data_IF_741439826943
#
_entry.id   IF_741439826943
#
_cell.length_a   1.000
_cell.length_b   1.000
_cell.length_c   1.000
_cell.angle_alpha   90.00
_cell.angle_beta   90.00
_cell.angle_gamma   90.00
#
_symmetry.space_group_name_H-M   'P 1'
#
loop_
_entity.id
_entity.type
_entity.pdbx_description
1 polymer ?
2 branched ?
3 branched ?
4 non-polymer ?
5 non-polymer ?
6 water ?
#
# COMPACT_ATOMS: atom_id res chain seq x y z
N UNK A 36 28.98 -6.20 -0.88
CA UNK A 36 28.72 -6.47 -2.35
C UNK A 36 28.18 -5.25 -3.09
N UNK A 37 28.50 -5.18 -4.39
CA UNK A 37 28.05 -4.10 -5.28
C UNK A 37 27.55 -4.73 -6.58
N UNK A 38 26.53 -5.59 -6.42
CA UNK A 38 25.99 -6.37 -7.53
C UNK A 38 24.82 -5.71 -8.29
N UNK A 39 24.22 -4.66 -7.73
CA UNK A 39 22.99 -4.07 -8.28
C UNK A 39 21.78 -4.99 -8.20
N UNK A 40 21.74 -5.86 -7.18
CA UNK A 40 20.60 -6.75 -6.94
C UNK A 40 19.99 -6.61 -5.52
N UNK A 41 20.61 -5.80 -4.68
CA UNK A 41 20.21 -5.71 -3.27
C UNK A 41 18.89 -4.98 -3.09
N UNK A 42 18.22 -5.30 -1.98
CA UNK A 42 17.00 -4.61 -1.61
C UNK A 42 17.20 -3.14 -1.35
N UNK A 43 16.21 -2.34 -1.72
CA UNK A 43 16.22 -0.92 -1.38
C UNK A 43 15.23 -0.63 -0.26
N UNK A 44 15.75 -0.08 0.83
CA UNK A 44 14.96 0.18 2.03
C UNK A 44 14.35 1.58 2.11
N UNK A 45 14.36 2.29 0.98
CA UNK A 45 13.59 3.53 0.79
C UNK A 45 12.51 3.33 -0.29
N UNK A 46 12.20 2.05 -0.58
CA UNK A 46 11.16 1.68 -1.54
C UNK A 46 10.11 0.85 -0.79
N UNK A 47 8.90 1.38 -0.77
CA UNK A 47 7.77 0.85 0.01
C UNK A 47 6.71 0.34 -0.92
N UNK A 48 6.33 -0.94 -0.76
CA UNK A 48 5.35 -1.51 -1.64
C UNK A 48 4.10 -1.87 -0.86
N UNK A 49 2.98 -1.25 -1.27
CA UNK A 49 1.72 -1.45 -0.52
C UNK A 49 1.16 -2.86 -0.69
N UNK A 50 1.00 -3.53 0.44
CA UNK A 50 0.68 -4.96 0.51
C UNK A 50 -0.64 -5.17 1.24
N UNK A 51 -1.45 -6.08 0.72
CA UNK A 51 -2.80 -6.36 1.24
C UNK A 51 -2.86 -7.81 1.71
N UNK A 52 -3.23 -8.00 2.97
CA UNK A 52 -3.27 -9.31 3.64
C UNK A 52 -4.70 -9.79 3.88
N UNK A 53 -5.62 -9.35 3.05
CA UNK A 53 -7.04 -9.55 3.27
C UNK A 53 -7.66 -10.71 2.44
N UNK A 54 -6.83 -11.46 1.75
CA UNK A 54 -7.30 -12.57 0.92
C UNK A 54 -7.42 -13.86 1.71
N UNK A 55 -8.34 -14.75 1.34
CA UNK A 55 -8.42 -16.07 1.96
C UNK A 55 -8.39 -17.21 0.97
N UNK A 56 -8.14 -18.42 1.48
CA UNK A 56 -8.26 -19.63 0.68
C UNK A 56 -8.89 -20.70 1.52
N UNK A 57 -9.53 -21.64 0.82
CA UNK A 57 -10.11 -22.79 1.48
C UNK A 57 -9.03 -23.53 2.27
N UNK A 58 -7.83 -23.58 1.71
CA UNK A 58 -6.72 -24.31 2.32
C UNK A 58 -6.45 -23.84 3.74
N UNK A 59 -6.36 -22.52 3.93
CA UNK A 59 -6.05 -21.98 5.24
C UNK A 59 -7.25 -21.41 5.99
N UNK A 60 -8.06 -20.60 5.30
CA UNK A 60 -9.12 -19.84 5.97
C UNK A 60 -10.45 -20.55 5.93
N UNK A 61 -10.54 -21.58 5.10
CA UNK A 61 -11.82 -22.24 4.88
C UNK A 61 -12.78 -21.35 4.11
N UNK A 62 -12.26 -20.31 3.47
CA UNK A 62 -13.08 -19.46 2.61
C UNK A 62 -12.29 -18.46 1.74
N UNK A 63 -12.98 -17.92 0.74
CA UNK A 63 -12.38 -17.04 -0.30
C UNK A 63 -12.63 -15.51 -0.10
N UNK A 64 -12.20 -15.05 1.07
CA UNK A 64 -12.32 -13.64 1.43
C UNK A 64 -11.61 -12.74 0.41
N UNK A 65 -12.29 -11.66 0.08
CA UNK A 65 -11.84 -10.64 -0.87
C UNK A 65 -11.86 -11.10 -2.33
N UNK A 66 -11.53 -12.36 -2.63
CA UNK A 66 -11.76 -12.85 -3.98
C UNK A 66 -13.25 -12.76 -4.29
N UNK A 67 -14.08 -13.03 -3.26
CA UNK A 67 -15.48 -12.64 -3.23
C UNK A 67 -15.60 -11.21 -2.70
N UNK A 68 -16.41 -10.39 -3.35
CA UNK A 68 -16.49 -8.97 -2.94
C UNK A 68 -17.80 -8.38 -3.42
N UNK A 69 -18.40 -7.52 -2.62
CA UNK A 69 -19.58 -6.78 -3.07
C UNK A 69 -19.26 -5.87 -4.23
N UNK A 70 -20.21 -5.73 -5.15
CA UNK A 70 -20.10 -4.74 -6.21
C UNK A 70 -20.68 -3.44 -5.68
N UNK A 71 -19.89 -2.37 -5.83
CA UNK A 71 -20.35 -1.10 -5.33
C UNK A 71 -21.46 -0.49 -6.20
N UNK A 72 -22.49 0.07 -5.58
CA UNK A 72 -23.48 0.84 -6.37
C UNK A 72 -22.84 2.11 -6.94
N UNK A 73 -23.39 2.58 -8.03
CA UNK A 73 -22.94 3.84 -8.66
C UNK A 73 -23.40 4.99 -7.77
N UNK A 74 -22.44 5.76 -7.22
CA UNK A 74 -22.84 6.90 -6.36
C UNK A 74 -23.68 7.96 -7.07
N UNK A 75 -23.65 7.98 -8.41
CA UNK A 75 -24.49 8.91 -9.19
C UNK A 75 -25.65 8.21 -9.92
N UNK A 76 -25.86 6.92 -9.67
C UNK A 76 -28.36 5.65 -9.82
N UNK A 77 -28.65 6.50 -8.85
CA UNK A 77 -29.98 6.57 -8.24
C UNK A 77 -30.28 5.46 -7.25
N UNK A 78 -31.50 5.49 -6.72
CA UNK A 78 -31.94 4.52 -5.71
C UNK A 78 -32.37 3.20 -6.33
N UNK A 79 -32.45 2.19 -5.49
CA UNK A 79 -32.91 0.87 -5.90
C UNK A 79 -31.95 0.04 -6.71
N UNK A 80 -30.65 0.34 -6.64
CA UNK A 80 -29.65 -0.49 -7.30
C UNK A 80 -29.49 -1.80 -6.51
N UNK A 81 -29.36 -2.90 -7.26
CA UNK A 81 -29.08 -4.22 -6.69
C UNK A 81 -27.82 -4.72 -7.41
N UNK A 82 -26.66 -4.12 -7.09
CA UNK A 82 -25.44 -4.41 -7.83
C UNK A 82 -24.95 -5.84 -7.70
N UNK A 83 -25.27 -6.48 -6.58
CA UNK A 83 -24.88 -7.85 -6.35
C UNK A 83 -23.45 -7.98 -5.85
N UNK A 84 -22.92 -9.18 -6.03
CA UNK A 84 -21.62 -9.55 -5.50
C UNK A 84 -20.89 -10.42 -6.50
N UNK A 85 -19.57 -10.33 -6.45
CA UNK A 85 -18.68 -11.24 -7.16
C UNK A 85 -18.45 -12.43 -6.22
N UNK A 86 -18.70 -13.67 -6.69
CA UNK A 86 -18.73 -14.78 -5.72
C UNK A 86 -17.41 -15.38 -5.28
N UNK A 87 -16.30 -14.99 -5.92
CA UNK A 87 -15.00 -15.54 -5.59
C UNK A 87 -14.83 -17.01 -5.87
N UNK A 88 -15.51 -17.46 -6.92
CA UNK A 88 -15.32 -18.81 -7.45
C UNK A 88 -14.06 -18.84 -8.29
N UNK A 89 -13.59 -19.99 -8.71
CA UNK A 89 -12.42 -20.03 -9.58
C UNK A 89 -12.64 -19.20 -10.85
N UNK A 90 -13.87 -19.23 -11.35
CA UNK A 90 -14.21 -18.57 -12.59
C UNK A 90 -14.41 -17.06 -12.46
N UNK A 91 -14.88 -16.62 -11.29
CA UNK A 91 -15.31 -15.23 -11.09
C UNK A 91 -14.79 -14.65 -9.77
N UNK A 92 -13.69 -13.90 -9.90
CA UNK A 92 -13.03 -13.24 -8.76
C UNK A 92 -13.11 -11.73 -8.90
N UNK A 93 -12.89 -11.06 -7.80
CA UNK A 93 -13.08 -9.60 -7.71
C UNK A 93 -11.82 -8.85 -8.18
N UNK A 94 -11.49 -9.08 -9.44
CA UNK A 94 -10.37 -8.43 -10.11
C UNK A 94 -10.62 -8.51 -11.60
N UNK A 95 -10.08 -7.53 -12.32
CA UNK A 95 -10.06 -7.60 -13.77
C UNK A 95 -8.88 -8.46 -14.29
N UNK A 96 -7.92 -8.77 -13.42
CA UNK A 96 -6.78 -9.65 -13.70
C UNK A 96 -6.93 -10.95 -12.89
N UNK A 97 -6.00 -11.89 -13.10
CA UNK A 97 -6.08 -13.18 -12.43
C UNK A 97 -4.70 -13.55 -11.87
N UNK A 98 -4.58 -13.80 -10.56
CA UNK A 98 -3.30 -14.11 -9.97
C UNK A 98 -2.64 -15.39 -10.49
N UNK A 99 -1.34 -15.35 -10.75
CA UNK A 99 -0.56 -16.55 -11.02
C UNK A 99 -0.68 -17.58 -9.90
N UNK A 100 -0.76 -17.10 -8.67
CA UNK A 100 -0.88 -17.99 -7.51
C UNK A 100 -2.31 -18.45 -7.19
N UNK A 101 -3.28 -18.05 -8.01
CA UNK A 101 -4.68 -18.44 -7.82
C UNK A 101 -5.33 -17.71 -6.65
N UNK A 102 -6.46 -18.26 -6.17
CA UNK A 102 -7.21 -17.67 -5.06
C UNK A 102 -6.52 -18.04 -3.76
N UNK A 103 -5.47 -17.30 -3.44
CA UNK A 103 -4.63 -17.64 -2.32
C UNK A 103 -5.14 -17.08 -0.99
N UNK A 104 -4.67 -17.69 0.10
CA UNK A 104 -4.87 -17.16 1.43
C UNK A 104 -3.66 -16.34 1.83
N UNK A 105 -3.93 -15.15 2.37
CA UNK A 105 -2.89 -14.34 2.99
C UNK A 105 -2.32 -14.91 4.28
N UNK A 106 -2.96 -15.94 4.82
CA UNK A 106 -2.50 -16.67 6.00
C UNK A 106 -1.71 -17.94 5.69
N UNK A 107 -1.52 -18.24 4.39
CA UNK A 107 -0.83 -19.46 3.99
C UNK A 107 0.68 -19.20 4.01
N UNK A 108 1.42 -19.83 4.96
CA UNK A 108 2.87 -19.57 5.01
C UNK A 108 3.60 -19.85 3.69
N UNK A 109 3.11 -20.79 2.86
CA UNK A 109 3.79 -21.09 1.63
C UNK A 109 3.54 -19.97 0.59
N UNK A 110 2.37 -19.33 0.61
CA UNK A 110 2.14 -18.14 -0.24
C UNK A 110 3.03 -17.01 0.24
N UNK A 111 3.13 -16.84 1.54
CA UNK A 111 3.94 -15.73 2.06
C UNK A 111 5.40 -15.89 1.64
N UNK A 112 5.93 -17.10 1.70
CA UNK A 112 7.29 -17.35 1.23
C UNK A 112 7.48 -16.89 -0.22
N UNK A 113 6.52 -17.26 -1.07
CA UNK A 113 6.54 -16.89 -2.48
C UNK A 113 6.48 -15.38 -2.65
N UNK A 114 5.61 -14.72 -1.91
CA UNK A 114 5.55 -13.28 -1.94
C UNK A 114 6.86 -12.63 -1.56
N UNK A 115 7.52 -13.13 -0.52
CA UNK A 115 8.80 -12.54 -0.13
C UNK A 115 9.86 -12.74 -1.21
N UNK A 116 9.86 -13.88 -1.89
CA UNK A 116 10.75 -14.08 -3.02
C UNK A 116 10.45 -13.11 -4.18
N UNK A 117 9.16 -12.78 -4.36
CA UNK A 117 8.79 -11.74 -5.34
C UNK A 117 9.27 -10.33 -4.95
N UNK A 118 9.20 -9.99 -3.67
CA UNK A 118 9.78 -8.73 -3.18
C UNK A 118 11.28 -8.71 -3.44
N UNK A 119 11.97 -9.82 -3.21
CA UNK A 119 13.42 -9.88 -3.50
C UNK A 119 13.66 -9.66 -4.99
N UNK A 120 12.86 -10.27 -5.86
CA UNK A 120 13.02 -10.07 -7.31
C UNK A 120 12.81 -8.59 -7.69
N UNK A 121 11.87 -7.94 -7.04
CA UNK A 121 11.51 -6.55 -7.32
C UNK A 121 12.46 -5.56 -6.66
N UNK A 122 13.29 -6.03 -5.73
CA UNK A 122 14.23 -5.20 -4.96
C UNK A 122 13.54 -4.22 -4.02
N UNK A 123 12.27 -4.51 -3.69
CA UNK A 123 11.49 -3.65 -2.81
C UNK A 123 11.73 -4.07 -1.37
N UNK A 124 12.46 -3.27 -0.61
CA UNK A 124 12.85 -3.66 0.72
C UNK A 124 11.84 -3.51 1.84
N UNK A 125 10.77 -2.73 1.61
CA UNK A 125 9.78 -2.49 2.62
C UNK A 125 8.37 -2.86 2.14
N UNK A 126 7.72 -3.70 2.93
CA UNK A 126 6.36 -4.14 2.73
C UNK A 126 5.50 -3.24 3.63
N UNK A 127 4.62 -2.45 3.00
CA UNK A 127 3.75 -1.50 3.71
C UNK A 127 2.37 -2.14 3.87
N UNK A 128 2.16 -2.73 5.04
CA UNK A 128 1.05 -3.63 5.31
C UNK A 128 -0.23 -2.91 5.67
N UNK A 129 -1.27 -3.14 4.88
CA UNK A 129 -2.61 -2.62 5.21
C UNK A 129 -2.99 -3.05 6.62
N UNK A 130 -3.56 -2.14 7.40
CA UNK A 130 -3.91 -2.41 8.79
C UNK A 130 -5.24 -1.79 9.12
N UNK A 131 -6.22 -2.69 9.38
CA UNK A 131 -7.62 -2.32 9.55
C UNK A 131 -8.15 -2.42 10.98
N UNK A 132 -7.26 -2.69 11.92
CA UNK A 132 -7.63 -2.77 13.33
C UNK A 132 -8.81 -3.73 13.56
N UNK A 133 -8.65 -4.95 13.03
CA UNK A 133 -9.71 -5.96 13.13
C UNK A 133 -9.89 -6.50 14.53
N UNK A 134 -8.86 -6.43 15.38
CA UNK A 134 -8.94 -6.90 16.78
C UNK A 134 -9.46 -8.34 16.83
N UNK A 135 -8.81 -9.17 16.04
CA UNK A 135 -9.16 -10.58 15.99
C UNK A 135 -7.91 -11.40 15.91
N UNK A 136 -8.02 -12.60 16.45
CA UNK A 136 -6.92 -13.54 16.48
C UNK A 136 -6.34 -13.85 15.09
N UNK A 137 -7.20 -13.87 14.07
CA UNK A 137 -6.73 -14.25 12.74
C UNK A 137 -5.83 -13.15 12.16
N UNK A 138 -6.13 -11.87 12.46
CA UNK A 138 -5.26 -10.71 12.08
C UNK A 138 -3.92 -10.82 12.77
N UNK A 139 -3.94 -11.07 14.08
CA UNK A 139 -2.71 -11.17 14.85
C UNK A 139 -1.82 -12.29 14.31
N UNK A 140 -2.42 -13.43 14.03
CA UNK A 140 -1.64 -14.53 13.45
C UNK A 140 -0.99 -14.13 12.12
N UNK A 141 -1.76 -13.53 11.24
CA UNK A 141 -1.30 -13.18 9.92
C UNK A 141 -0.15 -12.16 9.98
N UNK A 142 -0.26 -11.15 10.84
CA UNK A 142 0.80 -10.17 10.96
C UNK A 142 2.11 -10.84 11.40
N UNK A 143 2.02 -11.77 12.35
CA UNK A 143 3.20 -12.49 12.79
C UNK A 143 3.82 -13.34 11.70
N UNK A 144 2.97 -14.02 10.93
CA UNK A 144 3.45 -14.82 9.80
C UNK A 144 4.16 -13.96 8.75
N UNK A 145 3.61 -12.79 8.47
CA UNK A 145 4.21 -11.87 7.49
C UNK A 145 5.57 -11.36 7.97
N UNK A 146 5.64 -10.92 9.21
CA UNK A 146 6.92 -10.50 9.78
C UNK A 146 7.97 -11.61 9.72
N UNK A 147 7.58 -12.82 10.11
CA UNK A 147 8.50 -13.94 10.08
C UNK A 147 8.99 -14.25 8.67
N UNK A 148 8.07 -14.27 7.70
CA UNK A 148 8.47 -14.60 6.33
C UNK A 148 9.37 -13.49 5.77
N UNK A 149 9.00 -12.24 6.00
CA UNK A 149 9.82 -11.10 5.57
C UNK A 149 11.24 -11.20 6.10
N UNK A 150 11.39 -11.54 7.37
CA UNK A 150 12.74 -11.52 7.96
C UNK A 150 13.65 -12.53 7.31
N UNK A 151 13.10 -13.66 6.86
CA UNK A 151 13.96 -14.67 6.21
C UNK A 151 14.65 -14.14 4.95
N UNK A 152 14.07 -13.10 4.34
CA UNK A 152 14.60 -12.52 3.12
C UNK A 152 15.08 -11.10 3.30
N UNK A 153 15.24 -10.68 4.56
CA UNK A 153 15.76 -9.34 4.90
C UNK A 153 14.78 -8.23 4.49
N UNK A 154 13.51 -8.56 4.27
CA UNK A 154 12.51 -7.56 4.00
C UNK A 154 12.01 -6.97 5.31
N UNK A 155 11.67 -5.68 5.28
CA UNK A 155 11.15 -4.98 6.44
C UNK A 155 9.66 -4.73 6.24
N UNK A 156 8.97 -4.50 7.36
CA UNK A 156 7.54 -4.28 7.37
C UNK A 156 7.22 -3.01 8.12
N UNK A 157 6.40 -2.16 7.51
CA UNK A 157 5.77 -1.03 8.18
C UNK A 157 4.28 -1.13 8.00
N UNK A 158 3.52 -0.34 8.75
CA UNK A 158 2.07 -0.40 8.71
C UNK A 158 1.46 0.79 7.98
N UNK A 159 0.42 0.48 7.20
CA UNK A 159 -0.39 1.42 6.46
C UNK A 159 -1.73 1.51 7.20
N UNK A 160 -1.91 2.55 7.99
CA UNK A 160 -3.01 2.68 8.92
C UNK A 160 -4.26 3.16 8.19
N UNK A 161 -5.23 2.25 8.08
CA UNK A 161 -6.42 2.48 7.29
C UNK A 161 -7.51 3.22 8.07
N UNK A 162 -8.59 3.67 7.38
CA UNK A 162 -9.64 4.44 8.06
C UNK A 162 -10.65 3.49 8.72
N UNK A 163 -10.22 2.92 9.84
CA UNK A 163 -11.04 2.00 10.64
C UNK A 163 -12.10 2.79 11.40
N UNK A 164 -13.16 2.10 11.87
CA UNK A 164 -14.31 2.80 12.48
C UNK A 164 -13.91 3.64 13.69
N UNK A 165 -14.39 4.89 13.71
CA UNK A 165 -14.11 5.84 14.78
C UNK A 165 -12.63 6.14 14.98
N UNK A 166 -11.81 5.92 13.95
CA UNK A 166 -10.40 6.30 14.03
C UNK A 166 -10.29 7.77 14.46
N UNK A 167 -9.45 8.02 15.45
CA UNK A 167 -9.21 9.36 15.96
C UNK A 167 -7.82 9.37 16.55
N UNK A 168 -7.32 10.55 16.96
CA UNK A 168 -5.91 10.56 17.38
C UNK A 168 -5.64 9.81 18.68
N UNK A 169 -6.64 9.68 19.54
CA UNK A 169 -6.44 8.97 20.80
C UNK A 169 -6.31 7.46 20.54
N UNK A 170 -7.26 6.87 19.82
CA UNK A 170 -7.08 5.45 19.50
C UNK A 170 -5.95 5.20 18.52
N UNK A 171 -5.60 6.16 17.68
CA UNK A 171 -4.38 6.02 16.85
C UNK A 171 -3.16 5.91 17.75
N UNK A 172 -3.06 6.79 18.76
CA UNK A 172 -1.92 6.71 19.65
C UNK A 172 -1.88 5.35 20.31
N UNK A 173 -3.04 4.89 20.82
CA UNK A 173 -3.12 3.61 21.51
C UNK A 173 -2.67 2.47 20.61
N UNK A 174 -3.05 2.55 19.34
CA UNK A 174 -2.70 1.53 18.37
C UNK A 174 -1.26 1.58 17.91
N UNK A 175 -0.70 2.78 17.81
CA UNK A 175 0.74 2.93 17.55
C UNK A 175 1.54 2.34 18.70
N UNK A 176 1.12 2.64 19.92
CA UNK A 176 1.76 2.06 21.10
C UNK A 176 1.69 0.52 21.03
N UNK A 177 0.50 0.00 20.72
CA UNK A 177 0.31 -1.45 20.65
C UNK A 177 1.19 -2.08 19.60
N UNK A 178 1.23 -1.49 18.43
CA UNK A 178 2.03 -2.06 17.33
C UNK A 178 3.51 -2.01 17.62
N UNK A 179 3.99 -0.89 18.18
CA UNK A 179 5.40 -0.81 18.52
C UNK A 179 5.73 -1.78 19.66
N UNK A 180 4.86 -1.87 20.65
CA UNK A 180 5.08 -2.80 21.77
C UNK A 180 5.11 -4.26 21.31
N UNK A 181 4.16 -4.64 20.45
CA UNK A 181 4.00 -6.03 20.01
C UNK A 181 5.08 -6.43 19.03
N UNK A 182 5.37 -5.53 18.08
CA UNK A 182 6.22 -5.88 16.93
C UNK A 182 7.53 -5.12 16.83
N UNK A 183 7.76 -4.15 17.70
CA UNK A 183 8.94 -3.30 17.57
C UNK A 183 10.27 -3.99 17.71
N UNK A 184 10.30 -5.09 18.47
CA UNK A 184 11.54 -5.87 18.63
C UNK A 184 11.67 -6.99 17.59
N UNK A 185 10.67 -7.16 16.71
CA UNK A 185 10.79 -8.13 15.65
C UNK A 185 11.88 -7.65 14.69
N UNK A 186 12.79 -8.54 14.25
CA UNK A 186 13.88 -8.07 13.38
C UNK A 186 13.44 -7.49 12.05
N UNK A 187 12.23 -7.81 11.59
CA UNK A 187 11.70 -7.27 10.34
C UNK A 187 10.96 -5.95 10.49
N UNK A 188 10.78 -5.47 11.71
CA UNK A 188 10.06 -4.21 11.92
C UNK A 188 10.88 -3.05 11.37
N UNK A 189 10.29 -2.29 10.46
CA UNK A 189 11.03 -1.20 9.79
C UNK A 189 11.36 -0.02 10.70
N UNK A 190 12.58 0.48 10.59
CA UNK A 190 12.96 1.79 11.17
C UNK A 190 13.81 2.56 10.18
N UNK A 191 13.62 3.87 10.19
CA UNK A 191 14.42 4.81 9.41
C UNK A 191 15.07 5.73 10.45
N UNK A 192 16.40 5.76 10.46
CA UNK A 192 17.18 6.54 11.45
C UNK A 192 16.63 6.38 12.88
N UNK A 193 16.35 5.14 13.24
CA UNK A 193 15.87 4.80 14.57
C UNK A 193 14.36 4.91 14.81
N UNK A 194 13.59 5.41 13.84
CA UNK A 194 12.16 5.66 14.03
C UNK A 194 11.32 4.71 13.20
N UNK A 195 10.26 4.12 13.78
CA UNK A 195 9.25 3.48 12.95
C UNK A 195 8.61 4.46 11.98
N UNK A 196 7.98 3.94 10.93
CA UNK A 196 7.28 4.77 9.95
C UNK A 196 5.87 4.23 9.73
N UNK A 197 4.87 5.11 9.71
CA UNK A 197 3.51 4.74 9.37
C UNK A 197 3.00 5.61 8.24
N UNK A 198 2.33 4.98 7.28
CA UNK A 198 1.51 5.69 6.29
C UNK A 198 0.09 5.81 6.83
N UNK A 199 -0.53 6.97 6.70
CA UNK A 199 -1.88 7.20 7.20
C UNK A 199 -2.81 7.47 6.03
N UNK A 200 -3.62 6.46 5.69
CA UNK A 200 -4.53 6.62 4.56
C UNK A 200 -5.70 7.52 4.94
N UNK A 201 -6.11 8.39 3.99
CA UNK A 201 -7.23 9.31 4.16
C UNK A 201 -7.06 10.10 5.48
N UNK A 202 -5.83 10.59 5.67
CA UNK A 202 -5.52 11.37 6.87
C UNK A 202 -6.33 12.67 6.95
N UNK A 203 -6.84 13.14 5.81
CA UNK A 203 -7.75 14.32 5.77
C UNK A 203 -9.07 14.14 6.50
N UNK A 204 -9.44 12.90 6.80
CA UNK A 204 -10.64 12.65 7.60
C UNK A 204 -10.49 13.10 9.05
N UNK A 205 -9.27 13.52 9.44
CA UNK A 205 -9.02 13.99 10.80
C UNK A 205 -8.44 15.41 10.67
N UNK A 206 -9.03 16.35 11.42
CA UNK A 206 -8.65 17.75 11.39
C UNK A 206 -7.24 17.96 11.86
N UNK A 207 -6.51 18.95 11.25
CA UNK A 207 -5.18 19.29 11.74
C UNK A 207 -5.10 19.59 13.23
N UNK A 208 -6.15 20.22 13.78
CA UNK A 208 -6.14 20.55 15.21
C UNK A 208 -6.10 19.28 16.08
N UNK A 209 -6.69 18.19 15.60
CA UNK A 209 -6.56 16.89 16.28
C UNK A 209 -5.18 16.30 16.05
N UNK A 210 -4.72 16.25 14.81
CA UNK A 210 -3.37 15.76 14.53
C UNK A 210 -2.28 16.43 15.37
N UNK A 211 -2.41 17.76 15.56
CA UNK A 211 -1.41 18.51 16.33
C UNK A 211 -1.22 17.95 17.75
N UNK A 212 -2.31 17.45 18.34
CA UNK A 212 -2.27 16.91 19.70
C UNK A 212 -1.37 15.68 19.80
N UNK A 213 -1.32 14.93 18.70
CA UNK A 213 -0.52 13.72 18.61
C UNK A 213 0.90 13.96 18.09
N UNK A 214 1.03 14.90 17.16
CA UNK A 214 2.23 15.04 16.35
C UNK A 214 3.08 16.29 16.57
N UNK A 215 2.54 17.32 17.19
CA UNK A 215 3.40 18.45 17.61
C UNK A 215 4.19 18.03 18.82
N UNK A 216 5.44 18.50 18.96
CA UNK A 216 6.18 18.20 20.18
C UNK A 216 5.48 18.69 21.46
N UNK A 217 4.63 19.71 21.34
CA UNK A 217 3.87 20.22 22.47
C UNK A 217 2.48 19.66 22.59
N UNK A 218 2.09 18.75 21.70
CA UNK A 218 0.74 18.24 21.70
C UNK A 218 0.34 17.53 22.98
N UNK A 219 -0.94 17.65 23.32
CA UNK A 219 -1.51 17.11 24.53
C UNK A 219 -1.22 15.63 24.74
N UNK A 220 -1.20 14.86 23.65
CA UNK A 220 -0.91 13.42 23.70
C UNK A 220 0.24 13.07 22.75
N UNK A 221 1.26 13.92 22.76
CA UNK A 221 2.31 13.76 21.79
C UNK A 221 3.01 12.40 21.84
N UNK A 222 3.44 11.93 20.67
CA UNK A 222 4.42 10.86 20.58
C UNK A 222 5.84 11.36 20.44
N UNK A 223 6.03 12.66 20.20
CA UNK A 223 7.40 13.20 20.02
C UNK A 223 8.18 13.05 21.32
N UNK A 224 9.45 12.67 21.19
CA UNK A 224 10.34 12.46 22.32
C UNK A 224 9.93 11.34 23.27
N UNK A 225 9.05 10.46 22.82
CA UNK A 225 8.63 9.29 23.60
C UNK A 225 9.20 8.04 22.96
N UNK A 226 9.00 6.93 23.64
CA UNK A 226 9.35 5.61 23.11
C UNK A 226 8.56 5.23 21.88
N UNK A 227 7.47 5.96 21.61
CA UNK A 227 6.54 5.64 20.55
C UNK A 227 6.57 6.62 19.41
N UNK A 228 7.64 7.45 19.36
CA UNK A 228 7.80 8.39 18.27
C UNK A 228 7.92 7.61 16.95
N UNK A 229 7.49 8.22 15.85
CA UNK A 229 7.48 7.60 14.54
C UNK A 229 7.43 8.67 13.45
N UNK A 230 7.86 8.30 12.26
CA UNK A 230 7.66 9.12 11.09
C UNK A 230 6.25 8.89 10.60
N UNK A 231 5.44 9.93 10.55
CA UNK A 231 4.03 9.85 10.20
C UNK A 231 3.86 10.48 8.84
N UNK A 232 3.43 9.69 7.87
CA UNK A 232 3.36 10.07 6.47
C UNK A 232 1.88 10.18 6.09
N UNK A 233 1.38 11.41 5.91
CA UNK A 233 0.00 11.67 5.59
C UNK A 233 -0.28 11.66 4.10
N UNK A 234 -1.55 11.55 3.73
CA UNK A 234 -1.94 11.46 2.35
C UNK A 234 -2.19 12.84 1.75
N UNK A 235 -1.31 13.25 0.84
CA UNK A 235 -1.53 14.51 0.10
C UNK A 235 -2.50 14.24 -1.02
N UNK A 236 -3.68 14.85 -0.96
CA UNK A 236 -4.72 14.68 -1.98
C UNK A 236 -4.79 15.87 -2.96
N UNK A 237 -5.35 16.97 -2.51
CA UNK A 237 -5.76 18.05 -3.40
C UNK A 237 -4.70 19.15 -3.62
N UNK A 238 -5.13 20.37 -3.87
CA UNK A 238 -4.22 21.41 -4.31
C UNK A 238 -3.33 21.91 -3.17
N UNK A 239 -2.18 22.53 -3.51
CA UNK A 239 -1.30 23.07 -2.49
C UNK A 239 -1.95 24.07 -1.52
N UNK A 240 -2.92 24.84 -1.99
CA UNK A 240 -3.56 25.82 -1.11
C UNK A 240 -4.24 25.15 0.09
N UNK A 241 -4.69 23.93 -0.10
CA UNK A 241 -5.29 23.15 0.96
C UNK A 241 -4.24 22.28 1.67
N UNK A 242 -3.41 21.61 0.90
CA UNK A 242 -2.54 20.57 1.48
C UNK A 242 -1.35 21.13 2.23
N UNK A 243 -0.77 22.24 1.77
CA UNK A 243 0.40 22.79 2.45
C UNK A 243 0.07 23.13 3.92
N UNK A 244 -0.99 23.93 4.16
CA UNK A 244 -1.28 24.23 5.57
C UNK A 244 -1.74 22.98 6.35
N UNK A 245 -2.43 22.06 5.68
CA UNK A 245 -2.86 20.83 6.36
C UNK A 245 -1.63 20.09 6.94
N UNK A 246 -0.66 19.84 6.07
CA UNK A 246 0.51 19.06 6.45
C UNK A 246 1.32 19.78 7.54
N UNK A 247 1.48 21.10 7.39
CA UNK A 247 2.20 21.88 8.39
C UNK A 247 1.49 21.90 9.73
N UNK A 248 0.20 22.19 9.69
CA UNK A 248 -0.56 22.35 10.93
C UNK A 248 -0.82 21.03 11.64
N UNK A 249 -0.81 19.94 10.87
CA UNK A 249 -1.00 18.58 11.44
C UNK A 249 0.30 18.00 11.97
N UNK A 250 1.44 18.63 11.63
CA UNK A 250 2.75 18.15 12.07
C UNK A 250 3.13 16.75 11.55
N UNK A 251 2.65 16.41 10.35
CA UNK A 251 3.16 15.20 9.69
C UNK A 251 4.61 15.33 9.37
N UNK A 252 5.32 14.22 9.39
CA UNK A 252 6.73 14.17 8.98
C UNK A 252 6.91 14.15 7.49
N UNK A 253 5.87 13.80 6.75
CA UNK A 253 5.96 13.69 5.32
C UNK A 253 4.61 13.35 4.73
N UNK A 254 4.62 13.05 3.45
CA UNK A 254 3.40 12.81 2.73
C UNK A 254 3.63 11.89 1.55
N UNK A 255 2.58 11.13 1.23
CA UNK A 255 2.54 10.26 0.07
C UNK A 255 1.25 10.52 -0.69
N UNK A 256 1.10 9.90 -1.84
CA UNK A 256 -0.02 10.23 -2.75
C UNK A 256 -0.99 9.09 -3.04
N UNK A 257 -0.50 7.85 -2.83
CA UNK A 257 -1.22 6.56 -2.99
C UNK A 257 -1.70 6.23 -4.41
N UNK A 258 -2.58 7.05 -4.98
CA UNK A 258 -3.35 6.60 -6.13
C UNK A 258 -2.49 6.23 -7.32
N UNK A 259 -2.74 5.05 -7.89
CA UNK A 259 -1.99 4.58 -9.02
C UNK A 259 -2.42 5.23 -10.34
N UNK A 260 -3.61 5.80 -10.37
CA UNK A 260 -4.18 6.43 -11.56
C UNK A 260 -3.76 7.89 -11.67
N UNK A 261 -2.96 8.18 -12.71
CA UNK A 261 -2.49 9.54 -12.90
C UNK A 261 -3.67 10.48 -13.06
N UNK A 262 -3.59 11.62 -12.40
CA UNK A 262 -4.61 12.65 -12.52
C UNK A 262 -5.84 12.46 -11.66
N UNK A 263 -5.91 11.36 -10.90
CA UNK A 263 -7.08 11.13 -10.04
C UNK A 263 -7.21 12.24 -8.99
N UNK A 264 -6.08 12.65 -8.43
CA UNK A 264 -5.99 13.80 -7.56
C UNK A 264 -4.84 14.68 -8.05
N UNK A 265 -4.75 15.90 -7.48
CA UNK A 265 -3.58 16.76 -7.69
C UNK A 265 -2.30 15.97 -7.31
N UNK A 266 -2.35 15.30 -6.17
CA UNK A 266 -1.17 14.63 -5.68
C UNK A 266 -0.73 13.45 -6.55
N UNK A 267 -1.68 12.80 -7.22
CA UNK A 267 -1.35 11.68 -8.12
C UNK A 267 -1.19 12.11 -9.57
N UNK A 268 -0.94 13.41 -9.78
CA UNK A 268 -0.59 13.98 -11.10
C UNK A 268 0.91 14.20 -11.13
N UNK A 269 1.69 13.32 -11.83
CA UNK A 269 3.12 13.37 -11.65
C UNK A 269 3.83 14.65 -12.09
N UNK A 270 3.21 15.42 -12.97
CA UNK A 270 3.80 16.72 -13.33
C UNK A 270 3.86 17.70 -12.13
N UNK A 271 3.12 17.43 -11.06
CA UNK A 271 3.22 18.22 -9.84
C UNK A 271 4.34 17.82 -8.89
N UNK A 272 5.00 16.70 -9.16
CA UNK A 272 5.92 16.13 -8.18
C UNK A 272 7.20 16.96 -7.97
N UNK A 273 7.75 17.56 -9.02
CA UNK A 273 8.90 18.48 -8.81
C UNK A 273 8.58 19.60 -7.80
N UNK A 274 7.43 20.23 -7.98
CA UNK A 274 6.98 21.33 -7.09
C UNK A 274 6.68 20.83 -5.67
N UNK A 275 6.08 19.65 -5.58
CA UNK A 275 5.77 19.07 -4.28
C UNK A 275 7.05 18.72 -3.52
N UNK A 276 8.04 18.18 -4.22
CA UNK A 276 9.34 17.89 -3.61
C UNK A 276 10.05 19.16 -3.15
N UNK A 277 10.02 20.22 -3.97
CA UNK A 277 10.64 21.50 -3.57
C UNK A 277 10.01 22.02 -2.31
N UNK A 278 8.68 21.95 -2.22
CA UNK A 278 7.99 22.37 -0.99
C UNK A 278 8.39 21.50 0.20
N UNK A 279 8.41 20.19 -0.02
CA UNK A 279 8.82 19.27 1.02
C UNK A 279 10.21 19.62 1.57
N UNK A 280 11.17 19.82 0.67
CA UNK A 280 12.54 20.09 1.08
C UNK A 280 12.61 21.41 1.88
N UNK A 281 11.87 22.43 1.43
CA UNK A 281 11.85 23.75 2.08
C UNK A 281 11.25 23.68 3.49
N UNK A 282 10.39 22.67 3.72
CA UNK A 282 9.64 22.59 4.97
C UNK A 282 10.00 21.40 5.85
N UNK A 283 11.10 20.72 5.51
CA UNK A 283 11.63 19.63 6.32
C UNK A 283 10.72 18.41 6.33
N UNK A 284 10.00 18.18 5.22
CA UNK A 284 9.08 17.05 5.09
C UNK A 284 9.62 16.02 4.13
N UNK A 285 9.24 14.76 4.37
CA UNK A 285 9.61 13.66 3.50
C UNK A 285 8.49 13.36 2.50
N UNK A 286 8.77 13.50 1.22
CA UNK A 286 7.81 13.22 0.16
C UNK A 286 8.10 11.84 -0.41
N UNK A 287 7.09 10.99 -0.37
CA UNK A 287 7.15 9.62 -0.83
C UNK A 287 6.09 9.43 -1.92
N UNK A 288 6.34 9.90 -3.15
CA UNK A 288 5.34 9.74 -4.20
C UNK A 288 5.00 8.27 -4.44
N UNK A 289 3.76 8.03 -4.81
CA UNK A 289 3.30 6.66 -5.11
C UNK A 289 3.20 6.47 -6.62
N UNK A 290 3.82 5.38 -7.09
CA UNK A 290 3.81 5.03 -8.51
C UNK A 290 3.14 3.68 -8.66
N UNK A 291 2.48 3.50 -9.79
CA UNK A 291 1.83 2.22 -10.06
C UNK A 291 1.82 1.89 -11.54
N UNK A 292 1.52 0.62 -11.85
CA UNK A 292 1.63 0.14 -13.23
C UNK A 292 0.41 0.36 -14.10
N UNK A 293 -0.70 0.74 -13.49
CA UNK A 293 -1.96 0.90 -14.17
C UNK A 293 -3.08 0.95 -13.14
N UNK A 294 -4.31 1.04 -13.61
CA UNK A 294 -5.48 1.04 -12.73
C UNK A 294 -6.69 0.54 -13.48
N UNK A 295 -7.43 -0.40 -12.88
CA UNK A 295 -8.76 -0.74 -13.38
C UNK A 295 -9.50 -1.49 -12.30
N UNK A 296 -10.68 -0.99 -11.96
CA UNK A 296 -11.46 -1.57 -10.86
C UNK A 296 -12.89 -1.89 -11.26
N UNK A 297 -13.13 -2.07 -12.55
CA UNK A 297 -14.52 -2.12 -13.02
C UNK A 297 -15.27 -3.42 -12.71
N UNK A 298 -14.60 -4.49 -12.26
CA UNK A 298 -15.36 -5.65 -11.74
C UNK A 298 -16.11 -5.26 -10.47
N UNK A 299 -15.44 -4.54 -9.55
CA UNK A 299 -16.07 -4.13 -8.31
C UNK A 299 -16.77 -2.76 -8.35
N UNK A 300 -16.37 -1.92 -9.32
CA UNK A 300 -16.97 -0.58 -9.50
C UNK A 300 -17.23 -0.39 -10.99
N UNK A 301 -18.29 -1.01 -11.53
CA UNK A 301 -18.53 -0.97 -12.98
C UNK A 301 -18.70 0.42 -13.60
N UNK A 302 -19.13 1.35 -12.77
CA UNK A 302 -19.37 2.76 -13.11
C UNK A 302 -18.10 3.61 -13.08
N UNK A 303 -16.96 3.05 -12.70
CA UNK A 303 -15.75 3.85 -12.49
C UNK A 303 -14.73 3.77 -13.63
N UNK A 304 -15.23 3.53 -14.85
CA UNK A 304 -14.35 3.39 -15.98
C UNK A 304 -13.47 4.60 -16.33
N UNK A 305 -13.88 5.81 -15.95
CA UNK A 305 -13.05 6.98 -16.25
C UNK A 305 -11.70 6.96 -15.55
N UNK A 306 -11.54 6.16 -14.50
CA UNK A 306 -10.30 6.06 -13.77
C UNK A 306 -9.36 4.98 -14.34
N UNK A 307 -9.82 4.22 -15.36
CA UNK A 307 -8.96 3.22 -15.97
C UNK A 307 -7.70 3.90 -16.52
N UNK A 308 -6.56 3.29 -16.22
CA UNK A 308 -5.27 3.67 -16.83
C UNK A 308 -4.65 2.41 -17.39
N UNK A 309 -4.45 2.39 -18.71
CA UNK A 309 -3.99 1.20 -19.44
C UNK A 309 -2.50 0.97 -19.20
N UNK A 310 -2.10 -0.28 -19.04
CA UNK A 310 -0.69 -0.61 -18.75
C UNK A 310 0.27 -0.44 -19.91
N UNK A 311 -0.23 -0.59 -21.14
CA UNK A 311 0.58 -0.42 -22.37
C UNK A 311 1.92 -1.15 -22.31
N UNK A 312 1.88 -2.42 -21.96
CA UNK A 312 3.08 -3.27 -21.93
C UNK A 312 4.22 -2.73 -21.05
N UNK A 313 3.87 -1.99 -20.02
CA UNK A 313 4.82 -1.45 -19.08
C UNK A 313 5.13 0.04 -19.27
N UNK A 314 4.65 0.63 -20.36
CA UNK A 314 5.01 2.04 -20.64
C UNK A 314 4.40 3.01 -19.62
N UNK A 315 3.20 2.72 -19.14
CA UNK A 315 2.61 3.52 -18.07
C UNK A 315 3.44 3.50 -16.80
N UNK A 316 3.85 2.31 -16.37
CA UNK A 316 4.66 2.19 -15.17
C UNK A 316 5.98 2.94 -15.34
N UNK A 317 6.61 2.72 -16.47
CA UNK A 317 7.87 3.40 -16.78
C UNK A 317 7.75 4.91 -16.66
N UNK A 318 6.70 5.47 -17.24
CA UNK A 318 6.53 6.91 -17.22
C UNK A 318 6.36 7.44 -15.82
N UNK A 319 5.57 6.73 -15.01
CA UNK A 319 5.28 7.20 -13.66
C UNK A 319 6.52 7.09 -12.76
N UNK A 320 7.23 5.97 -12.85
CA UNK A 320 8.41 5.75 -12.05
C UNK A 320 9.49 6.78 -12.43
N UNK A 321 9.66 7.00 -13.73
CA UNK A 321 10.62 8.03 -14.19
C UNK A 321 10.30 9.39 -13.56
N UNK A 322 9.03 9.79 -13.52
CA UNK A 322 8.67 11.07 -12.94
C UNK A 322 9.03 11.15 -11.45
N UNK A 323 8.82 10.07 -10.71
CA UNK A 323 9.17 10.07 -9.29
C UNK A 323 10.68 10.27 -9.11
N UNK A 324 11.47 9.53 -9.89
CA UNK A 324 12.92 9.62 -9.78
C UNK A 324 13.41 11.03 -10.18
N UNK A 325 12.85 11.55 -11.26
CA UNK A 325 13.24 12.88 -11.78
C UNK A 325 12.88 13.98 -10.82
N UNK A 326 11.87 13.78 -9.97
CA UNK A 326 11.50 14.76 -8.96
C UNK A 326 12.55 14.90 -7.85
N UNK A 327 13.46 13.94 -7.74
CA UNK A 327 14.56 14.01 -6.79
C UNK A 327 14.21 13.63 -5.38
N UNK A 328 13.22 12.76 -5.25
CA UNK A 328 12.75 12.33 -3.93
C UNK A 328 13.73 11.32 -3.32
N UNK A 329 13.59 11.16 -2.00
CA UNK A 329 14.43 10.29 -1.17
C UNK A 329 13.83 8.92 -0.95
N UNK A 330 12.57 8.74 -1.32
CA UNK A 330 11.84 7.49 -1.08
C UNK A 330 10.68 7.45 -2.07
N UNK A 331 10.29 6.23 -2.42
CA UNK A 331 9.21 6.00 -3.39
C UNK A 331 8.31 4.90 -2.83
N UNK A 332 7.01 5.04 -3.04
CA UNK A 332 6.05 3.99 -2.68
C UNK A 332 5.42 3.47 -3.96
N UNK A 333 5.06 2.18 -3.92
CA UNK A 333 4.51 1.47 -5.08
C UNK A 333 3.10 0.99 -4.73
N UNK A 334 2.14 1.48 -5.55
CA UNK A 334 0.74 1.09 -5.48
C UNK A 334 0.49 0.23 -6.68
N UNK A 335 0.54 -1.11 -6.53
CA UNK A 335 0.61 -1.85 -5.27
C UNK A 335 1.28 -3.19 -5.51
N UNK A 336 1.59 -3.92 -4.44
CA UNK A 336 1.97 -5.30 -4.66
C UNK A 336 0.78 -6.12 -5.18
N UNK A 337 -0.35 -6.00 -4.47
CA UNK A 337 -1.46 -6.96 -4.66
C UNK A 337 -2.82 -6.39 -4.32
N UNK A 338 -3.10 -5.15 -4.73
CA UNK A 338 -4.46 -4.64 -4.68
C UNK A 338 -5.16 -5.06 -5.98
N UNK A 339 -5.55 -6.34 -6.00
CA UNK A 339 -6.10 -6.95 -7.20
C UNK A 339 -7.44 -6.33 -7.60
N UNK A 340 -8.21 -5.81 -6.65
CA UNK A 340 -9.51 -5.22 -6.98
C UNK A 340 -9.36 -3.99 -7.83
N UNK A 341 -8.22 -3.30 -7.69
CA UNK A 341 -7.99 -2.02 -8.36
C UNK A 341 -7.03 -2.11 -9.53
N UNK A 342 -6.53 -3.31 -9.82
CA UNK A 342 -5.74 -3.52 -11.00
C UNK A 342 -4.42 -2.77 -10.99
N UNK A 343 -3.93 -2.46 -9.78
CA UNK A 343 -2.67 -1.74 -9.60
C UNK A 343 -1.52 -2.68 -9.26
N UNK A 344 -1.78 -3.99 -9.20
CA UNK A 344 -0.81 -4.93 -8.68
C UNK A 344 0.41 -5.14 -9.60
N UNK A 345 1.58 -5.32 -8.99
CA UNK A 345 2.76 -5.81 -9.69
C UNK A 345 2.94 -7.32 -9.52
N UNK A 346 2.19 -7.93 -8.61
CA UNK A 346 2.25 -9.37 -8.41
C UNK A 346 1.94 -10.07 -9.73
N UNK A 347 2.63 -11.19 -10.03
CA UNK A 347 2.37 -11.89 -11.28
C UNK A 347 0.91 -12.28 -11.50
N UNK A 348 0.46 -12.04 -12.73
CA UNK A 348 -0.88 -12.35 -13.25
C UNK A 348 -0.72 -13.21 -14.48
N UNK A 349 -1.71 -14.07 -14.72
CA UNK A 349 -1.68 -14.98 -15.86
C UNK A 349 -2.90 -14.82 -16.74
N UNK A 350 -2.78 -15.17 -18.04
CA UNK A 350 -3.96 -15.17 -18.86
C UNK A 350 -4.98 -16.18 -18.34
N UNK A 351 -6.25 -15.78 -18.37
CA UNK A 351 -7.33 -16.70 -17.98
C UNK A 351 -8.62 -16.25 -18.59
N UNK A 352 -9.30 -17.21 -19.21
CA UNK A 352 -10.63 -17.01 -19.70
C UNK A 352 -11.47 -18.12 -19.10
N UNK A 353 -12.48 -17.72 -18.34
CA UNK A 353 -13.38 -18.67 -17.73
C UNK A 353 -14.72 -18.50 -18.43
N UNK A 354 -15.64 -19.38 -18.10
CA UNK A 354 -16.99 -19.27 -18.60
C UNK A 354 -17.70 -17.98 -18.14
N UNK A 355 -17.19 -17.36 -17.06
CA UNK A 355 -17.82 -16.17 -16.47
C UNK A 355 -17.18 -14.82 -16.84
N UNK A 356 -15.90 -14.82 -17.19
CA UNK A 356 -15.18 -13.57 -17.42
C UNK A 356 -13.92 -13.83 -18.21
N UNK A 357 -13.57 -12.90 -19.10
CA UNK A 357 -12.31 -12.93 -19.79
C UNK A 357 -11.40 -11.89 -19.10
N UNK A 358 -10.39 -12.38 -18.41
CA UNK A 358 -9.56 -11.51 -17.59
C UNK A 358 -8.56 -10.79 -18.49
N UNK A 359 -8.15 -9.61 -18.04
CA UNK A 359 -6.98 -8.94 -18.59
C UNK A 359 -5.74 -9.73 -18.14
N UNK A 360 -4.59 -9.46 -18.78
CA UNK A 360 -3.35 -10.11 -18.41
C UNK A 360 -2.19 -9.19 -18.81
N UNK A 361 -0.96 -9.64 -18.64
CA UNK A 361 0.19 -8.75 -18.88
C UNK A 361 0.59 -8.65 -20.36
N UNK A 362 -0.22 -9.27 -21.18
CA UNK A 362 -0.22 -9.06 -22.64
C UNK A 362 1.04 -9.59 -23.26
N UNK A 363 1.82 -8.72 -23.87
CA UNK A 363 3.04 -9.19 -24.49
C UNK A 363 4.13 -9.43 -23.48
N UNK A 364 3.91 -9.00 -22.25
CA UNK A 364 4.88 -9.26 -21.22
C UNK A 364 4.56 -10.53 -20.43
N UNK A 365 5.62 -11.12 -19.89
CA UNK A 365 5.53 -12.35 -19.08
C UNK A 365 4.93 -12.03 -17.68
N UNK A 366 4.43 -13.06 -16.97
CA UNK A 366 3.78 -12.81 -15.67
C UNK A 366 4.62 -12.05 -14.66
N UNK A 367 5.94 -12.26 -14.62
CA UNK A 367 6.81 -11.56 -13.65
C UNK A 367 7.40 -10.25 -14.16
N UNK A 368 6.92 -9.75 -15.29
CA UNK A 368 7.49 -8.53 -15.87
C UNK A 368 7.48 -7.36 -14.93
N UNK A 369 6.36 -7.18 -14.20
CA UNK A 369 6.29 -6.00 -13.35
C UNK A 369 7.20 -6.12 -12.13
N UNK A 370 7.53 -7.34 -11.68
CA UNK A 370 8.55 -7.51 -10.66
C UNK A 370 9.94 -7.14 -11.18
N UNK A 371 10.27 -7.67 -12.34
CA UNK A 371 11.61 -7.38 -12.86
C UNK A 371 11.72 -5.94 -13.34
N UNK A 372 10.63 -5.33 -13.80
CA UNK A 372 10.68 -3.91 -14.20
C UNK A 372 10.77 -3.02 -12.96
N UNK A 373 10.16 -3.43 -11.86
CA UNK A 373 10.38 -2.73 -10.59
C UNK A 373 11.86 -2.75 -10.19
N UNK A 374 12.52 -3.89 -10.33
CA UNK A 374 13.94 -3.98 -10.01
C UNK A 374 14.77 -3.03 -10.86
N UNK A 375 14.42 -2.90 -12.14
CA UNK A 375 15.07 -1.97 -13.07
C UNK A 375 14.96 -0.56 -12.52
N UNK A 376 13.75 -0.15 -12.14
CA UNK A 376 13.54 1.21 -11.64
C UNK A 376 14.17 1.46 -10.28
N UNK A 377 14.18 0.46 -9.40
CA UNK A 377 14.88 0.57 -8.14
C UNK A 377 16.36 0.87 -8.41
N UNK A 378 16.93 0.16 -9.37
CA UNK A 378 18.32 0.45 -9.76
C UNK A 378 18.54 1.89 -10.21
N UNK A 379 17.64 2.39 -11.05
CA UNK A 379 17.73 3.78 -11.54
C UNK A 379 17.53 4.77 -10.39
N UNK A 380 16.64 4.46 -9.46
CA UNK A 380 16.43 5.27 -8.27
C UNK A 380 17.70 5.36 -7.42
N UNK A 381 18.34 4.21 -7.23
CA UNK A 381 19.55 4.15 -6.40
C UNK A 381 20.70 4.89 -7.03
N UNK A 382 20.75 4.84 -8.34
CA UNK A 382 21.81 5.54 -9.08
C UNK A 382 21.69 7.06 -8.85
N UNK A 383 20.45 7.55 -8.70
CA UNK A 383 20.03 8.96 -8.45
C UNK A 383 20.16 9.45 -7.02
N UNK A 384 20.17 8.53 -6.06
CA UNK A 384 19.96 8.87 -4.63
C UNK A 384 21.00 9.84 -4.04
X LIG B 1 -7.11 0.78 -1.89
X LIG B 1 -6.59 1.97 0.17
X LIG B 1 -7.67 1.17 0.84
X LIG B 1 -5.33 2.21 1.00
X LIG B 1 -8.84 1.02 -0.10
X LIG B 1 -4.69 0.96 1.30
X LIG B 1 -6.13 1.31 -1.01
X LIG B 1 -8.15 1.82 2.01
X LIG B 1 -9.76 0.00 0.42
X LIG B 1 -8.36 0.61 -1.48
X LIG B 2 -11.10 0.18 -0.01
X LIG B 2 -12.04 -0.46 1.01
X LIG B 2 -11.91 -1.98 0.97
X LIG B 2 -12.15 -2.49 -0.44
X LIG B 2 -11.17 -1.81 -1.38
X LIG B 2 -11.45 -2.18 -2.83
X LIG B 2 -13.38 -0.03 0.71
X LIG B 2 -12.86 -2.57 1.85
X LIG B 2 -11.93 -3.92 -0.50
X LIG B 2 -11.34 -0.39 -1.29
X LIG B 2 -10.38 -1.87 -3.71
X LIG C 1 -12.18 8.14 -3.25
X LIG C 1 -11.62 7.13 -2.25
X LIG C 1 -11.00 7.83 -1.04
X LIG C 1 -9.97 8.84 -1.53
X LIG C 1 -10.61 9.83 -2.50
X LIG C 1 -9.59 10.81 -3.06
X LIG C 1 -13.35 8.76 -2.70
X LIG C 1 -10.60 6.36 -2.92
X LIG C 1 -10.41 6.86 -0.15
X LIG C 1 -9.36 9.59 -0.47
X LIG C 1 -11.22 9.13 -3.61
X LIG C 1 -10.21 11.80 -3.88
X LIG C 2 -10.91 4.99 -3.20
X LIG C 2 -9.63 4.18 -3.28
X LIG C 2 -8.84 4.48 -4.58
X LIG C 2 -9.78 4.39 -5.78
X LIG C 2 -11.06 5.19 -5.56
X LIG C 2 -12.01 5.03 -6.73
X LIG C 2 -9.99 2.79 -3.22
X LIG C 2 -7.69 3.60 -4.73
X LIG C 2 -9.08 4.88 -6.92
X LIG C 2 -11.70 4.76 -4.37
X LIG C 2 -11.49 5.70 -7.88
X LIG D 1 1.83 5.40 -21.11
X LIG D 1 1.02 5.51 -20.16
X LIG D 1 1.75 4.48 -21.98
X LIG D 1 2.95 6.38 -21.26
X LIG E 1 7.30 -0.01 11.49
X LIG E 1 7.92 1.06 10.75
X LIG E 1 5.93 0.44 12.00
X LIG E 1 5.11 0.82 10.90
#
# INVERSE_FOLDING_TARGET
>A
MGSSHHHHHHSSGLVPRGSHMDDNNPSNSENNGGNNNLGTELDYDTFCFYYDWYGSEAIDGQYRHWAHAIAPDPNGGSGQNPGTIPGTQESIASNFYPQLGRYSSSDPNILTKHMDMFVMARTGVLALTWWNEQDETEAKRIGLILDAADKKKIKVCFHLEPYPSRNVQNLRENIVKLITRYGNHPAFYRKDGKPLFFIYDSYLIEPSEWEKLLSPGGSITIRNTAYDALMIGLWTSSPTVQRPFILNAHFDGFYTYFAATGFTYGSTPTNWVSMQKWAKENGKIFIPSVGPGYIDTRIRPWNGSVIRTRTDGQYYDAMYRKAIEAGVSAISITSFNEWHEGSQIEPAVPYTSSEFTYLDYENREPDYYLTRTAYWVGKFRESKQ
>B hetero
1 DGO C1 C5 C4 C6 C3 O6 O5 O4 O3 C2
2 MAN C1 C2 C3 C4 C5 C6 O2 O3 O4 O5 O6
>C hetero
1 MAN C1 C2 C3 C4 C5 C6 O1 O2 O3 O4 O5 O6
2 MAN C1 C2 C3 C4 C5 C6 O2 O3 O4 O5 O6
>D hetero
1 ACT C O OXT CH3
>E hetero
1 EDO C1 O1 C2 O2
#
